data_IF_285502458156
#
_entry.id   IF_285502458156
#
_cell.length_a   1.000
_cell.length_b   1.000
_cell.length_c   1.000
_cell.angle_alpha   90.00
_cell.angle_beta   90.00
_cell.angle_gamma   90.00
#
_symmetry.space_group_name_H-M   'P 1'
#
loop_
_entity.id
_entity.type
_entity.pdbx_description
1 polymer ?
#
# COMPACT_ATOMS: atom_id res chain seq x y z
N UNK A 1 0.52 -20.05 -8.00
CA UNK A 1 0.56 -19.51 -6.68
C UNK A 1 1.17 -18.96 -5.98
N UNK A 2 2.41 -18.64 -5.86
CA UNK A 2 3.36 -17.25 -6.21
C UNK A 2 3.11 -16.73 -6.51
N UNK A 3 2.48 -15.92 -7.05
CA UNK A 3 2.04 -14.97 -7.64
C UNK A 3 1.06 -14.13 -6.69
N UNK A 4 -0.24 -14.98 -6.28
CA UNK A 4 -1.45 -14.70 -5.75
C UNK A 4 -0.90 -14.53 -4.21
N UNK A 5 0.57 -15.52 -3.71
CA UNK A 5 0.78 -15.06 -2.48
C UNK A 5 1.24 -13.80 -2.44
N UNK A 6 1.95 -13.40 -2.95
CA UNK A 6 2.82 -12.10 -3.55
C UNK A 6 1.56 -10.57 -3.16
N UNK A 7 0.87 -10.91 -3.92
CA UNK A 7 -0.50 -10.01 -4.42
C UNK A 7 -0.81 -9.74 -2.33
N UNK A 8 -1.51 -11.04 -1.63
CA UNK A 8 -1.97 -10.83 -0.70
C UNK A 8 -0.78 -10.74 0.25
N UNK A 9 0.46 -11.03 0.40
CA UNK A 9 1.52 -10.21 1.08
C UNK A 9 1.62 -8.59 0.82
N UNK A 10 1.16 -8.55 -0.43
CA UNK A 10 1.26 -6.53 -0.83
C UNK A 10 0.37 -6.20 -0.13
N UNK A 11 -0.82 -6.81 0.13
CA UNK A 11 -1.91 -6.26 0.67
C UNK A 11 -1.73 -6.28 2.23
N UNK A 12 -1.40 -7.42 2.60
CA UNK A 12 -0.66 -6.94 4.03
C UNK A 12 0.03 -5.99 4.53
N UNK A 13 1.11 -5.98 3.65
CA UNK A 13 2.40 -4.51 3.66
C UNK A 13 1.42 -3.40 3.64
N UNK A 14 0.77 -3.00 2.79
CA UNK A 14 -0.04 -1.88 2.47
C UNK A 14 -0.69 -1.70 4.00
N UNK A 15 -1.30 -2.61 4.42
CA UNK A 15 -2.00 -2.43 5.97
C UNK A 15 -1.13 -2.12 7.16
N UNK A 16 -0.28 -2.68 7.17
CA UNK A 16 0.81 -2.58 8.22
C UNK A 16 1.70 -1.15 7.82
N UNK A 17 2.01 -1.00 6.65
CA UNK A 17 2.40 0.70 5.98
C UNK A 17 1.56 1.63 6.50
N UNK A 18 0.43 1.85 6.31
CA UNK A 18 -0.66 2.78 6.24
C UNK A 18 -1.08 3.11 7.72
N UNK A 19 -0.75 1.70 8.71
CA UNK A 19 -0.47 2.54 10.45
C UNK A 19 1.05 3.04 10.42
N UNK A 20 1.94 2.18 9.82
CA UNK A 20 3.03 3.23 9.94
C UNK A 20 3.01 4.95 9.70
N UNK A 21 2.68 4.92 8.58
CA UNK A 21 2.23 6.38 8.18
C UNK A 21 1.55 6.98 9.01
N UNK A 22 0.20 6.52 9.54
CA UNK A 22 -0.60 7.19 10.00
C UNK A 22 -0.85 6.76 11.57
N UNK A 23 -0.32 6.38 12.51
CA UNK A 23 -0.18 5.65 13.70
C UNK A 23 -0.05 7.31 14.70
N UNK A 24 0.38 8.05 14.12
CA UNK A 24 0.18 9.38 14.77
C UNK A 24 -1.14 10.21 14.99
N UNK A 25 -1.93 10.23 13.57
CA UNK A 25 -2.88 10.24 13.50
C UNK A 25 -3.96 9.31 14.33
N UNK A 26 -4.12 7.89 14.10
CA UNK A 26 -4.53 6.99 14.76
C UNK A 26 -4.83 6.79 16.15
N UNK A 27 -3.69 7.76 17.09
CA UNK A 27 -3.68 7.75 18.62
C UNK A 27 -2.40 8.37 18.98
N UNK A 28 -3.21 9.16 19.89
CA UNK A 28 -2.07 10.09 20.35
C UNK A 28 -1.16 10.04 21.22
N UNK A 29 -0.86 8.82 21.93
CA UNK A 29 -0.02 7.86 22.21
C UNK A 29 1.69 7.60 21.58
N UNK A 30 1.03 7.69 20.22
CA UNK A 30 2.11 7.71 19.28
C UNK A 30 2.67 8.89 18.25
N UNK A 31 1.96 9.48 18.80
CA UNK A 31 2.68 11.28 18.26
C UNK A 31 4.23 11.56 18.41
N UNK A 32 4.82 11.27 19.40
CA UNK A 32 5.93 11.32 20.24
C UNK A 32 6.93 10.47 19.76
N UNK A 33 6.55 8.90 19.62
CA UNK A 33 7.45 7.90 18.74
C UNK A 33 7.32 7.36 17.28
N UNK A 34 7.76 8.34 17.02
CA UNK A 34 8.30 7.91 15.70
C UNK A 34 9.37 6.92 15.48
N UNK A 35 10.80 6.49 16.12
CA UNK A 35 11.14 5.68 15.88
C UNK A 35 10.41 4.18 16.26
N UNK A 36 9.90 4.38 17.62
CA UNK A 36 9.33 2.97 17.67
C UNK A 36 8.03 2.75 16.54
N UNK A 37 7.21 3.43 16.57
CA UNK A 37 6.50 3.15 14.96
C UNK A 37 7.06 2.61 13.82
N UNK A 38 8.06 3.32 13.52
CA UNK A 38 9.46 2.47 12.29
C UNK A 38 9.85 1.12 12.44
N UNK A 39 10.60 0.95 14.13
CA UNK A 39 10.75 -0.26 14.17
C UNK A 39 9.44 -1.58 14.22
N UNK A 40 8.62 -0.90 14.79
CA UNK A 40 7.19 -1.78 15.52
C UNK A 40 6.62 -2.01 13.94
N UNK A 41 6.02 -0.94 13.06
CA UNK A 41 5.46 -1.51 11.94
C UNK A 41 5.99 -0.66 10.68
N UNK A 42 7.30 -0.62 10.41
CA UNK A 42 7.91 -0.21 9.35
C UNK A 42 8.74 -1.11 9.09
N UNK A 43 9.63 -1.96 10.07
CA UNK A 43 10.12 -3.38 9.68
C UNK A 43 8.97 -4.33 9.39
N UNK A 44 8.47 -4.67 9.68
CA UNK A 44 7.24 -5.80 8.95
C UNK A 44 6.71 -5.02 7.48
N UNK A 45 6.25 -4.12 7.10
CA UNK A 45 6.23 -3.43 6.19
C UNK A 45 7.28 -3.63 5.12
N UNK A 46 8.30 -3.53 5.02
CA UNK A 46 9.65 -3.35 4.75
C UNK A 46 10.00 -5.36 4.26
N UNK A 47 9.72 -6.38 5.40
CA UNK A 47 10.13 -7.36 5.04
C UNK A 47 8.65 -7.62 4.24
N UNK A 48 7.59 -7.60 4.31
CA UNK A 48 6.35 -8.03 2.85
C UNK A 48 6.42 -7.31 1.80
N UNK A 49 6.76 -6.33 2.16
CA UNK A 49 6.82 -5.31 0.53
C UNK A 49 8.28 -6.46 -0.47
N UNK A 50 9.15 -6.53 0.40
CA UNK A 50 10.78 -7.31 0.05
C UNK A 50 10.18 -8.61 -0.39
N UNK A 51 9.04 -9.51 0.23
CA UNK A 51 8.85 -10.78 0.01
C UNK A 51 7.90 -10.80 -1.33
N UNK A 52 6.72 -10.19 -1.19
CA UNK A 52 5.71 -9.85 -1.87
C UNK A 52 6.60 -9.33 -3.22
N UNK A 53 7.35 -8.06 -3.53
CA UNK A 53 8.16 -7.77 -4.18
C UNK A 53 8.66 -9.24 -5.37
N UNK A 54 9.40 -9.98 -4.51
CA UNK A 54 10.05 -11.13 -5.38
C UNK A 54 9.24 -12.10 -5.78
N UNK A 55 8.39 -12.01 -4.98
CA UNK A 55 7.20 -13.04 -5.30
C UNK A 55 6.49 -12.74 -6.89
N UNK A 56 5.84 -11.62 -7.08
CA UNK A 56 5.70 -10.89 -8.24
C UNK A 56 6.11 -10.92 -9.07
N UNK A 57 7.59 -10.32 -8.90
CA UNK A 57 8.44 -9.97 -10.31
C UNK A 57 9.44 -11.34 -10.51
N UNK A 58 8.84 -12.55 -9.91
CA UNK A 58 10.03 -13.49 -10.21
C UNK A 58 8.67 -14.47 -11.21
N UNK A 59 7.71 -14.06 -10.67
CA UNK A 59 6.10 -14.61 -11.10
C UNK A 59 5.64 -13.79 -12.59
N UNK A 60 6.00 -13.00 -12.89
CA UNK A 60 5.77 -12.59 -13.76
C UNK A 60 7.41 -12.03 -15.30
N UNK A 61 8.49 -12.53 -14.30
CA UNK A 61 9.64 -12.21 -15.37
C UNK A 61 9.64 -10.54 -15.44
N UNK A 62 8.87 -9.82 -14.07
CA UNK A 62 9.03 -7.89 -14.64
C UNK A 62 8.98 -7.48 -12.98
N UNK A 63 9.84 -6.79 -13.13
CA UNK A 63 9.70 -5.34 -11.52
C UNK A 63 9.03 -4.95 -11.92
N UNK A 64 8.17 -4.60 -13.20
CA UNK A 64 7.16 -3.37 -13.53
C UNK A 64 6.15 -3.90 -13.14
N UNK A 65 5.95 -5.87 -13.57
CA UNK A 65 4.38 -6.27 -12.60
C UNK A 65 4.19 -6.16 -11.46
N UNK A 66 5.62 -6.25 -10.76
CA UNK A 66 5.77 -6.23 -8.76
C UNK A 66 5.35 -4.53 -8.97
N UNK A 67 6.18 -3.43 -9.33
CA UNK A 67 5.79 -2.42 -9.01
C UNK A 67 4.28 -1.44 -9.03
N UNK A 68 3.23 -2.38 -10.25
CA UNK A 68 2.31 -1.54 -10.50
C UNK A 68 1.52 -2.55 -9.61
N UNK A 69 1.52 -3.65 -9.51
CA UNK A 69 0.41 -4.62 -8.56
C UNK A 69 0.61 -4.18 -6.88
N UNK A 70 1.20 -3.72 -6.69
CA UNK A 70 1.95 -2.87 -5.38
C UNK A 70 1.29 -1.70 -5.57
N UNK A 71 1.34 -1.15 -6.81
CA UNK A 71 0.83 0.22 -6.07
C UNK A 71 -0.68 0.14 -6.52
N UNK A 72 -0.90 -1.07 -7.07
CA UNK A 72 -2.77 -1.02 -7.37
C UNK A 72 -3.68 -1.23 -5.59
N UNK A 73 -2.25 -2.07 -4.83
CA UNK A 73 -2.93 -2.50 -3.57
C UNK A 73 -2.79 -1.83 -2.56
N UNK A 74 -1.86 -0.70 -2.61
CA UNK A 74 -2.16 0.44 -2.13
C UNK A 74 -2.90 1.79 -2.29
N UNK A 75 -3.32 1.49 -3.73
CA UNK A 75 -4.87 2.64 -3.77
C UNK A 75 -5.82 2.03 -3.82
N UNK A 76 -6.01 0.75 -3.12
CA UNK A 76 -7.16 -0.01 -2.85
C UNK A 76 -7.32 0.36 -1.08
N UNK A 77 -6.25 -0.36 -0.45
CA UNK A 77 -5.87 0.02 0.94
C UNK A 77 -5.73 1.49 1.72
N UNK A 78 -5.19 2.16 1.03
CA UNK A 78 -5.48 3.09 1.95
C UNK A 78 -5.92 3.90 1.80
N UNK A 79 -6.76 4.35 0.65
CA UNK A 79 -8.22 5.32 0.64
C UNK A 79 -9.07 4.57 1.54
N UNK A 80 -9.21 2.86 1.59
CA UNK A 80 -10.46 2.29 2.38
C UNK A 80 -9.99 2.57 4.07
N UNK A 81 -8.67 2.45 4.76
CA UNK A 81 -8.30 2.45 5.47
C UNK A 81 -8.10 3.88 6.24
N UNK A 82 -7.72 5.30 5.48
CA UNK A 82 -7.91 6.50 5.75
C UNK A 82 -9.60 6.62 6.34
N UNK A 83 -10.43 6.53 5.45
CA UNK A 83 -11.66 6.89 5.36
C UNK A 83 -12.64 6.01 6.51
N UNK A 84 -12.45 4.60 6.96
CA UNK A 84 -12.80 4.09 7.78
C UNK A 84 -12.09 3.77 9.01
N UNK A 85 -11.13 4.71 9.41
CA UNK A 85 -10.45 4.37 10.60
C UNK A 85 -10.40 6.24 10.87
N UNK A 86 -9.74 7.04 9.85
CA UNK A 86 -9.37 8.33 10.38
C UNK A 86 -10.61 9.42 10.37
N UNK A 87 -11.97 8.87 9.14
CA UNK A 87 -13.18 9.33 8.93
C UNK A 87 -12.88 10.91 7.74
N UNK A 88 -11.69 10.45 7.71
CA UNK A 88 -11.36 11.31 6.29
C UNK A 88 -12.13 10.94 4.79
N UNK A 89 -12.94 11.90 4.28
CA UNK A 89 -13.47 11.29 3.42
C UNK A 89 -12.66 11.46 1.89
N UNK A 90 -12.84 9.93 1.24
CA UNK A 90 -12.20 9.68 0.00
C UNK A 90 -12.69 10.63 -0.94
N UNK A 91 -13.93 10.64 -1.13
CA UNK A 91 -14.81 11.45 -2.39
C UNK A 91 -14.66 12.97 -2.12
N UNK A 92 -13.40 13.40 -1.81
CA UNK A 92 -12.79 15.31 -2.29
C UNK A 92 -12.69 14.96 -3.73
N UNK A 93 -12.96 16.25 -4.51
CA UNK A 93 -12.61 16.24 -5.78
C UNK A 93 -10.76 15.78 -5.94
N UNK A 94 -10.19 16.40 -5.19
CA UNK A 94 -8.68 16.19 -5.67
C UNK A 94 -8.27 14.70 -5.56
N UNK A 95 -9.17 14.35 -3.89
CA UNK A 95 -8.96 12.56 -4.19
C UNK A 95 -9.10 11.78 -5.26
N UNK A 96 -10.29 11.75 -5.87
CA UNK A 96 -11.04 11.93 -7.08
C UNK A 96 -10.07 11.65 -8.21
N UNK A 97 -9.22 12.54 -8.49
CA UNK A 97 -9.27 13.33 -9.68
C UNK A 97 -7.77 12.39 -9.56
N UNK A 98 -6.54 12.30 -8.34
CA UNK A 98 -5.93 11.86 -7.93
C UNK A 98 -6.35 9.99 -8.20
N UNK A 99 -7.18 9.71 -7.90
CA UNK A 99 -7.35 8.25 -8.24
C UNK A 99 -7.72 7.97 -9.71
N UNK A 100 -8.38 8.42 -10.23
CA UNK A 100 -8.92 8.04 -11.55
C UNK A 100 -7.44 8.01 -12.21
N UNK A 101 -6.39 9.39 -12.14
CA UNK A 101 -5.12 9.16 -12.57
C UNK A 101 -4.55 7.82 -12.90
N UNK A 102 -4.82 7.04 -11.21
CA UNK A 102 -4.41 6.36 -10.84
C UNK A 102 -4.48 5.17 -11.19
N UNK A 103 -5.84 4.85 -12.00
CA UNK A 103 -6.11 4.05 -12.19
C UNK A 103 -5.97 4.01 -14.03
N UNK A 104 -5.95 5.15 -14.76
CA UNK A 104 -5.15 5.23 -15.81
C UNK A 104 -4.38 4.68 -16.39
N UNK A 105 -3.14 5.08 -15.51
CA UNK A 105 -2.05 4.58 -15.42
C UNK A 105 -1.75 3.15 -15.47
N UNK A 106 -2.58 2.48 -14.52
CA UNK A 106 -2.87 1.16 -14.19
C UNK A 106 -3.37 0.67 -15.48
N UNK A 107 -4.39 0.99 -16.19
CA UNK A 107 -4.61 1.00 -17.14
C UNK A 107 -3.91 0.41 -18.52
N UNK A 108 -2.99 1.83 -18.72
CA UNK A 108 -1.50 1.74 -20.06
C UNK A 108 -0.50 0.23 -19.55
N UNK A 109 -0.46 0.37 -18.15
CA UNK A 109 0.58 -0.49 -17.75
C UNK A 109 0.24 -1.94 -17.99
N UNK A 110 -1.53 -2.23 -17.87
CA UNK A 110 -1.35 -3.28 -18.45
C UNK A 110 -1.65 -3.85 -19.58
N UNK A 111 -2.39 -3.05 -20.86
CA UNK A 111 -2.63 -3.33 -22.26
C UNK A 111 -1.68 -2.81 -22.66
N UNK A 112 -0.53 -2.06 -22.28
CA UNK A 112 0.28 -1.52 -23.23
C UNK A 112 1.81 -1.71 -23.05
#
# INVERSE_FOLDING_TARGET
MKLYLGILIFFVGQIIGWYHLNLQKFSTWWEDKPLMAAIIMGIPTSLCFWHAWRLVSESMDSVWSARFIGSCTGFIVFPILTWFILGESMFTTKTMICLFLSFAILFVQIFY
#
